data_IF_623606338660
#
_entry.id   IF_623606338660
#
_cell.length_a   1.000
_cell.length_b   1.000
_cell.length_c   1.000
_cell.angle_alpha   90.00
_cell.angle_beta   90.00
_cell.angle_gamma   90.00
#
_symmetry.space_group_name_H-M   'P 1'
#
loop_
_entity.id
_entity.type
_entity.pdbx_description
1 polymer ?
#
# COMPACT_ATOMS: atom_id res chain seq x y z
N UNK A 1 63.20 -131.60 -37.24
CA UNK A 1 64.57 -131.54 -36.99
C UNK A 1 65.48 -130.11 -36.64
N UNK A 2 65.62 -129.75 -35.51
CA UNK A 2 66.29 -130.66 -34.47
C UNK A 2 66.43 -129.87 -33.45
N UNK A 3 66.47 -130.44 -32.10
CA UNK A 3 66.52 -129.97 -30.66
C UNK A 3 67.04 -128.91 -30.14
N UNK A 4 66.30 -128.37 -28.80
CA UNK A 4 66.19 -129.20 -27.52
C UNK A 4 67.24 -129.17 -26.42
N UNK A 5 67.11 -128.43 -25.81
CA UNK A 5 68.05 -128.74 -24.31
C UNK A 5 69.01 -128.36 -23.45
N UNK A 6 68.94 -127.74 -22.73
CA UNK A 6 69.00 -128.00 -21.09
C UNK A 6 69.89 -126.73 -20.32
N UNK A 7 69.09 -126.36 -19.54
CA UNK A 7 68.72 -126.16 -17.86
C UNK A 7 69.63 -126.45 -16.84
N UNK A 8 69.80 -125.28 -15.81
CA UNK A 8 69.92 -125.63 -14.72
C UNK A 8 71.94 -125.40 -14.21
N UNK A 9 71.86 -124.28 -13.44
CA UNK A 9 71.52 -124.27 -11.77
C UNK A 9 71.94 -123.29 -10.88
N UNK A 10 71.48 -122.61 -10.01
CA UNK A 10 71.29 -122.78 -8.58
C UNK A 10 72.71 -121.49 -8.13
N UNK A 11 71.98 -119.94 -7.82
CA UNK A 11 72.20 -120.19 -6.19
C UNK A 11 72.70 -118.46 -5.99
N UNK A 12 72.19 -117.47 -4.98
CA UNK A 12 73.28 -116.79 -4.22
C UNK A 12 72.25 -116.36 -3.01
N UNK A 13 72.24 -116.20 -1.94
CA UNK A 13 71.42 -115.79 -0.54
C UNK A 13 71.31 -114.10 -0.44
N UNK A 14 70.52 -113.89 -0.19
CA UNK A 14 69.92 -112.42 0.60
C UNK A 14 70.61 -111.35 0.57
N UNK A 15 69.96 -110.30 0.83
CA UNK A 15 70.08 -109.26 1.70
C UNK A 15 68.82 -108.00 1.43
N UNK A 16 68.04 -107.66 1.73
CA UNK A 16 66.72 -106.38 2.48
C UNK A 16 66.42 -105.26 0.71
N UNK A 17 65.44 -105.47 1.20
CA UNK A 17 65.27 -103.67 1.17
C UNK A 17 64.53 -103.29 2.32
N UNK A 18 65.51 -102.71 3.40
CA UNK A 18 64.84 -101.95 4.56
C UNK A 18 64.43 -100.50 3.91
N UNK A 19 65.04 -100.11 2.86
CA UNK A 19 65.57 -98.90 2.79
C UNK A 19 64.13 -98.09 1.20
N UNK A 20 63.32 -98.61 0.85
CA UNK A 20 62.24 -98.55 0.49
C UNK A 20 60.85 -97.79 1.41
N UNK A 21 61.15 -98.28 3.11
CA UNK A 21 60.03 -97.88 3.57
C UNK A 21 60.32 -96.06 4.24
N UNK A 22 61.63 -95.77 3.86
CA UNK A 22 61.75 -94.10 4.01
C UNK A 22 61.42 -93.28 3.72
N UNK A 23 61.37 -93.73 2.48
CA UNK A 23 61.70 -92.72 1.02
C UNK A 23 60.05 -92.51 0.87
N UNK A 24 59.32 -93.32 1.04
CA UNK A 24 58.20 -93.48 0.84
C UNK A 24 57.24 -92.28 2.13
N UNK A 25 57.54 -92.49 3.15
CA UNK A 25 57.64 -91.53 4.23
C UNK A 25 57.79 -90.12 4.11
N UNK A 26 58.84 -89.84 3.35
CA UNK A 26 59.30 -88.73 3.74
C UNK A 26 58.20 -88.08 2.21
N UNK A 27 57.66 -88.53 1.03
CA UNK A 27 57.13 -88.16 0.07
C UNK A 27 55.71 -87.96 0.82
N UNK A 28 54.92 -88.68 1.66
CA UNK A 28 54.14 -89.03 2.29
C UNK A 28 53.96 -87.87 3.14
N UNK A 29 55.26 -87.22 3.66
CA UNK A 29 55.28 -85.78 5.04
C UNK A 29 54.84 -85.02 4.20
N UNK A 30 55.88 -84.63 2.66
CA UNK A 30 55.81 -83.25 2.21
C UNK A 30 54.27 -83.44 1.31
N UNK A 31 53.48 -84.53 0.85
CA UNK A 31 51.95 -84.24 0.36
C UNK A 31 51.20 -83.99 1.42
N UNK A 32 51.53 -84.57 2.74
CA UNK A 32 51.02 -83.75 4.15
C UNK A 32 50.75 -82.24 4.11
N UNK A 33 52.45 -81.87 4.67
CA UNK A 33 52.65 -80.14 4.69
C UNK A 33 52.20 -79.71 3.41
N UNK A 34 51.83 -79.73 2.52
CA UNK A 34 51.34 -79.67 0.99
C UNK A 34 49.96 -79.21 1.53
N UNK A 35 49.13 -79.88 1.29
CA UNK A 35 47.65 -80.74 1.49
C UNK A 35 47.17 -78.95 2.84
N UNK A 36 48.32 -79.15 3.91
CA UNK A 36 47.78 -78.30 5.39
C UNK A 36 47.83 -76.87 4.61
N UNK A 37 49.20 -76.65 3.78
CA UNK A 37 49.08 -74.57 3.22
C UNK A 37 48.21 -75.10 1.86
N UNK A 38 47.70 -75.48 1.53
CA UNK A 38 46.54 -75.41 0.48
C UNK A 38 45.31 -74.86 1.34
N UNK A 39 45.34 -76.15 2.36
CA UNK A 39 44.18 -75.90 3.58
C UNK A 39 44.02 -74.69 4.14
N UNK A 40 45.19 -74.11 4.36
CA UNK A 40 45.24 -72.93 4.71
C UNK A 40 45.01 -71.79 4.19
N UNK A 41 45.42 -71.62 2.95
CA UNK A 41 45.33 -70.44 1.98
C UNK A 41 43.72 -70.67 1.46
N UNK A 42 42.91 -72.00 1.56
CA UNK A 42 42.03 -71.61 0.93
C UNK A 42 40.97 -71.43 1.88
N UNK A 43 41.57 -71.55 3.47
CA UNK A 43 40.74 -70.82 4.67
C UNK A 43 40.95 -69.10 4.53
N UNK A 44 41.94 -68.29 4.13
CA UNK A 44 42.27 -67.42 4.40
C UNK A 44 41.66 -66.72 2.98
N UNK A 45 41.93 -67.43 1.52
CA UNK A 45 41.13 -66.60 0.92
C UNK A 45 39.35 -66.80 0.66
N UNK A 46 39.06 -67.47 1.85
CA UNK A 46 37.71 -67.86 2.21
C UNK A 46 37.28 -66.33 2.90
N UNK A 47 37.77 -66.19 4.41
CA UNK A 47 37.82 -65.01 4.82
C UNK A 47 38.07 -63.81 4.51
N UNK A 48 39.03 -63.73 3.18
CA UNK A 48 39.24 -62.44 2.49
C UNK A 48 38.11 -62.66 1.57
N UNK A 49 37.81 -63.38 0.88
CA UNK A 49 36.58 -63.22 0.04
C UNK A 49 35.40 -62.67 0.85
N UNK A 50 34.81 -63.35 2.16
CA UNK A 50 33.88 -63.19 3.50
C UNK A 50 33.76 -61.54 3.70
N UNK A 51 35.28 -60.69 4.08
CA UNK A 51 35.54 -59.47 4.41
C UNK A 51 35.35 -58.68 2.83
N UNK A 52 35.87 -59.10 1.82
CA UNK A 52 35.87 -58.22 0.77
C UNK A 52 33.84 -58.01 0.61
N UNK A 53 32.92 -59.44 0.61
CA UNK A 53 31.99 -59.28 -0.16
C UNK A 53 30.72 -58.34 1.00
N UNK A 54 31.47 -58.23 2.41
CA UNK A 54 30.86 -57.95 3.24
C UNK A 54 31.24 -56.33 3.50
N UNK A 55 32.12 -55.66 3.09
CA UNK A 55 32.57 -54.45 2.70
C UNK A 55 32.18 -53.67 0.91
N UNK A 56 31.41 -54.74 0.21
CA UNK A 56 30.72 -54.54 -0.84
C UNK A 56 29.56 -54.02 -0.41
N UNK A 57 28.40 -55.12 0.40
CA UNK A 57 27.60 -54.77 0.77
C UNK A 57 27.17 -54.07 1.63
N UNK A 58 28.49 -52.98 2.52
CA UNK A 58 28.55 -51.76 3.41
C UNK A 58 28.27 -50.93 2.42
N UNK A 59 29.49 -50.91 1.36
CA UNK A 59 29.20 -49.52 0.79
C UNK A 59 28.24 -49.41 -0.73
N UNK A 60 27.64 -50.43 -0.58
CA UNK A 60 26.46 -50.61 -1.37
C UNK A 60 25.39 -50.18 -1.04
N UNK A 61 24.89 -49.94 0.38
CA UNK A 61 24.52 -49.67 1.72
C UNK A 61 24.50 -48.11 1.85
N UNK A 62 25.57 -47.42 1.80
CA UNK A 62 25.82 -46.26 2.40
C UNK A 62 25.84 -45.58 0.69
N UNK A 63 25.71 -46.20 -0.18
CA UNK A 63 25.38 -45.34 -1.37
C UNK A 63 24.00 -45.23 -1.87
N UNK A 64 23.37 -46.31 -1.11
CA UNK A 64 21.58 -46.11 -1.14
C UNK A 64 21.66 -44.87 -0.53
N UNK A 65 21.87 -44.93 0.78
CA UNK A 65 21.77 -43.99 2.03
C UNK A 65 21.72 -42.47 1.42
N UNK A 66 23.45 -42.42 1.10
CA UNK A 66 23.69 -41.17 -0.05
C UNK A 66 22.69 -40.78 -1.01
N UNK A 67 22.34 -41.82 -1.73
CA UNK A 67 21.41 -41.20 -2.69
C UNK A 67 19.83 -40.70 -2.37
N UNK A 68 19.94 -41.84 -1.17
CA UNK A 68 18.10 -41.11 -0.66
C UNK A 68 18.30 -40.20 -0.14
N UNK A 69 19.61 -39.67 0.39
CA UNK A 69 19.89 -38.42 1.32
C UNK A 69 19.84 -36.98 -0.09
N UNK A 70 20.18 -37.20 -0.88
CA UNK A 70 20.43 -36.61 -2.15
C UNK A 70 19.28 -36.28 -3.23
N UNK A 71 17.94 -37.35 -3.20
CA UNK A 71 17.19 -36.66 -3.57
C UNK A 71 16.04 -36.19 -2.37
N UNK A 72 16.43 -36.46 -0.85
CA UNK A 72 15.72 -35.68 -0.25
C UNK A 72 16.55 -34.16 -0.09
N UNK A 73 17.30 -33.95 -0.42
CA UNK A 73 17.98 -32.63 -0.56
C UNK A 73 17.28 -31.50 -1.75
N UNK A 74 17.44 -32.56 -2.80
CA UNK A 74 17.23 -31.84 -4.25
C UNK A 74 15.52 -31.21 -4.11
N UNK A 75 14.83 -32.22 -3.40
CA UNK A 75 13.29 -31.97 -3.49
C UNK A 75 13.29 -30.61 -2.34
N UNK A 76 13.53 -30.72 -1.12
CA UNK A 76 14.10 -29.38 -0.34
C UNK A 76 14.08 -28.44 -1.35
N UNK A 77 15.50 -28.48 -2.25
CA UNK A 77 15.71 -27.14 -2.50
C UNK A 77 15.08 -26.81 -4.07
N UNK A 78 14.09 -27.74 -4.51
CA UNK A 78 13.18 -27.48 -5.38
C UNK A 78 11.63 -26.99 -4.62
N UNK A 79 11.78 -27.28 -3.37
CA UNK A 79 10.19 -26.59 -2.81
C UNK A 79 10.61 -25.42 -2.12
N UNK A 80 12.08 -25.06 -1.65
CA UNK A 80 12.40 -23.66 -1.19
C UNK A 80 12.54 -22.48 -2.25
N UNK A 81 13.40 -23.30 -3.50
CA UNK A 81 13.05 -22.10 -4.60
C UNK A 81 12.06 -21.89 -5.17
N UNK A 82 10.94 -22.49 -5.13
CA UNK A 82 9.45 -22.46 -5.09
C UNK A 82 8.57 -20.96 -4.83
N UNK A 83 9.47 -21.49 -3.10
CA UNK A 83 8.46 -20.69 -2.03
C UNK A 83 9.64 -19.14 -2.08
N UNK A 84 11.17 -19.13 -2.45
CA UNK A 84 11.31 -17.67 -2.84
C UNK A 84 11.04 -17.46 -3.76
N UNK A 85 10.53 -17.81 -5.34
CA UNK A 85 9.34 -16.92 -5.98
C UNK A 85 8.50 -16.17 -5.81
N UNK A 86 7.43 -17.29 -4.89
CA UNK A 86 5.94 -17.17 -4.99
C UNK A 86 6.04 -15.67 -3.56
N UNK A 87 7.07 -15.81 -2.55
CA UNK A 87 7.53 -14.59 -1.81
C UNK A 87 8.01 -13.33 -2.62
N UNK A 88 9.14 -13.53 -3.84
CA UNK A 88 9.19 -12.28 -4.13
C UNK A 88 7.94 -11.91 -5.15
N UNK A 89 6.86 -12.48 -5.71
CA UNK A 89 6.09 -12.42 -6.29
C UNK A 89 5.19 -11.61 -5.19
N UNK A 90 4.43 -11.98 -4.25
CA UNK A 90 4.04 -11.19 -3.41
C UNK A 90 4.55 -9.84 -2.55
N UNK A 91 5.97 -9.66 -2.74
CA UNK A 91 6.63 -9.01 -2.24
C UNK A 91 6.59 -7.74 -3.24
N UNK A 92 6.32 -7.92 -4.66
CA UNK A 92 5.98 -7.06 -5.34
C UNK A 92 4.63 -6.41 -5.69
N UNK A 93 3.94 -7.34 -5.64
CA UNK A 93 2.38 -7.13 -5.43
C UNK A 93 2.33 -6.10 -3.95
N UNK A 94 2.76 -6.33 -3.21
CA UNK A 94 2.76 -5.55 -1.91
C UNK A 94 3.34 -4.26 -2.26
N UNK A 95 4.45 -3.86 -2.66
CA UNK A 95 5.31 -2.75 -3.08
C UNK A 95 3.94 -2.51 -4.30
N UNK A 96 3.42 -2.72 -5.04
CA UNK A 96 2.32 -2.09 -5.66
C UNK A 96 1.36 -1.62 -5.04
N UNK A 97 0.85 -2.28 -4.10
CA UNK A 97 -0.52 -1.95 -3.56
C UNK A 97 0.38 -0.62 -2.56
N UNK A 98 1.53 -0.56 -1.77
CA UNK A 98 1.84 0.24 -0.77
C UNK A 98 2.20 1.43 -2.18
N UNK A 99 2.58 1.47 -3.16
CA UNK A 99 2.52 2.89 -4.08
C UNK A 99 1.35 3.41 -4.27
N UNK A 100 0.55 2.87 -4.54
CA UNK A 100 -0.94 2.84 -4.81
C UNK A 100 -1.69 3.68 -4.14
N UNK A 101 -1.34 2.74 -2.90
CA UNK A 101 -2.23 3.81 -1.33
C UNK A 101 -1.50 4.88 -1.04
N UNK A 102 -0.19 5.22 -1.17
CA UNK A 102 0.61 6.42 -1.16
C UNK A 102 0.01 7.49 -2.18
N UNK A 103 -0.20 7.29 -3.60
CA UNK A 103 -0.59 8.34 -4.50
C UNK A 103 -2.18 8.23 -3.94
N UNK A 104 -3.19 7.08 -3.43
CA UNK A 104 -4.64 7.68 -3.31
C UNK A 104 -4.67 8.73 -2.03
N UNK A 105 -3.94 8.16 -1.04
CA UNK A 105 -3.49 8.84 0.09
C UNK A 105 -3.07 10.75 -0.07
N UNK A 106 -2.29 11.03 -0.95
CA UNK A 106 -1.96 11.95 -1.56
C UNK A 106 -3.06 13.12 -2.59
N UNK A 107 -3.72 12.16 -3.12
CA UNK A 107 -4.91 12.55 -3.66
C UNK A 107 -5.84 12.91 -2.95
N UNK A 108 -6.20 12.21 -1.74
CA UNK A 108 -7.43 13.14 -0.68
C UNK A 108 -6.76 13.98 0.31
N UNK A 109 -5.80 14.02 0.16
CA UNK A 109 -4.94 14.92 1.11
C UNK A 109 -5.35 15.98 0.32
N UNK A 110 -5.06 16.11 -0.97
CA UNK A 110 -5.37 17.50 -2.09
C UNK A 110 -6.35 17.86 -2.00
N UNK A 111 -7.67 16.88 -2.57
CA UNK A 111 -8.98 16.84 -2.47
C UNK A 111 -9.49 17.47 -1.36
N UNK A 112 -9.21 17.38 -0.36
CA UNK A 112 -9.69 17.73 1.11
C UNK A 112 -9.25 18.99 1.30
N UNK A 113 -8.02 19.53 0.97
CA UNK A 113 -7.42 21.27 0.93
C UNK A 113 -8.53 21.70 0.36
N UNK A 114 -8.33 21.43 -0.99
CA UNK A 114 -9.55 22.11 -2.08
C UNK A 114 -10.60 22.49 -1.58
N UNK A 115 -11.47 21.35 -1.11
CA UNK A 115 -12.95 21.26 -0.41
C UNK A 115 -12.56 22.22 0.45
N UNK A 116 -11.61 22.06 1.29
CA UNK A 116 -11.22 23.31 2.97
C UNK A 116 -11.46 24.61 2.24
N UNK A 117 -10.76 24.89 1.25
CA UNK A 117 -10.42 26.13 0.50
C UNK A 117 -11.66 26.90 0.10
N UNK A 118 -12.80 25.87 -0.75
CA UNK A 118 -13.76 26.38 -1.31
C UNK A 118 -14.83 26.90 0.16
N UNK A 119 -14.52 25.32 0.38
CA UNK A 119 -15.60 26.04 1.90
C UNK A 119 -15.46 27.62 2.74
N UNK A 120 -14.26 27.94 2.66
CA UNK A 120 -14.01 29.11 3.79
C UNK A 120 -14.39 30.08 2.66
N UNK A 121 -13.85 30.00 1.28
CA UNK A 121 -13.86 31.05 0.60
C UNK A 121 -15.93 31.41 0.11
N UNK A 122 -16.50 30.24 0.50
CA UNK A 122 -17.83 30.06 0.26
C UNK A 122 -18.57 30.65 1.36
N UNK A 123 -18.32 30.43 2.69
CA UNK A 123 -18.67 31.13 3.97
C UNK A 123 -18.03 32.73 4.12
N UNK A 124 -17.06 33.02 3.59
CA UNK A 124 -16.70 34.43 3.49
C UNK A 124 -17.67 35.14 2.53
N UNK A 125 -17.88 34.79 0.94
CA UNK A 125 -18.76 35.00 -0.20
C UNK A 125 -20.10 35.16 0.68
N UNK A 126 -20.46 34.20 1.73
CA UNK A 126 -21.71 34.31 2.20
C UNK A 126 -22.35 35.48 3.27
N UNK A 127 -21.05 35.79 4.14
CA UNK A 127 -20.98 36.70 5.12
C UNK A 127 -20.81 38.23 4.52
N UNK A 128 -20.48 38.21 3.07
CA UNK A 128 -20.21 39.21 2.66
C UNK A 128 -21.57 39.76 1.90
N UNK A 129 -22.00 38.56 1.19
CA UNK A 129 -23.95 38.90 0.96
C UNK A 129 -24.56 39.37 1.75
N UNK A 130 -24.55 38.67 2.84
CA UNK A 130 -25.84 38.82 4.05
C UNK A 130 -25.26 40.21 4.54
N UNK A 131 -24.06 40.93 4.38
CA UNK A 131 -23.84 42.30 5.00
C UNK A 131 -23.99 43.30 4.07
N UNK A 132 -23.71 42.94 2.94
CA UNK A 132 -23.90 43.57 1.95
C UNK A 132 -25.97 43.78 1.57
N UNK A 133 -26.84 42.62 1.52
CA UNK A 133 -27.96 42.62 2.17
C UNK A 133 -28.42 43.44 3.09
N UNK A 134 -27.99 43.65 4.42
CA UNK A 134 -28.16 44.43 5.41
C UNK A 134 -28.11 45.96 5.23
N UNK A 135 -26.85 45.96 4.28
CA UNK A 135 -26.67 47.33 4.14
C UNK A 135 -27.82 48.11 3.17
N UNK A 136 -27.82 47.49 2.27
CA UNK A 136 -28.75 47.71 1.24
C UNK A 136 -30.40 48.29 1.58
N UNK A 137 -30.70 46.86 2.74
CA UNK A 137 -32.38 47.28 3.19
C UNK A 137 -32.37 48.31 3.89
N UNK A 138 -31.22 48.15 4.77
CA UNK A 138 -30.92 49.45 5.64
C UNK A 138 -31.57 50.58 4.98
N UNK A 139 -30.43 51.43 3.53
CA UNK A 139 -30.19 52.23 2.97
C UNK A 139 -32.15 52.46 2.18
N UNK A 140 -32.74 51.15 2.14
CA UNK A 140 -33.77 51.48 1.73
C UNK A 140 -34.47 51.94 2.39
N UNK A 141 -34.55 51.22 3.42
CA UNK A 141 -35.41 51.50 4.87
C UNK A 141 -35.32 53.41 5.20
N UNK A 142 -34.39 53.91 5.20
CA UNK A 142 -34.16 55.27 4.95
C UNK A 142 -35.01 55.81 4.20
N UNK A 143 -34.48 55.45 2.41
CA UNK A 143 -34.89 56.21 1.36
C UNK A 143 -36.46 55.94 1.71
N UNK A 144 -37.30 54.99 2.04
CA UNK A 144 -38.60 55.06 1.88
C UNK A 144 -39.18 55.92 3.26
N UNK A 145 -38.50 56.16 4.11
CA UNK A 145 -38.96 56.90 5.30
C UNK A 145 -38.96 58.70 4.45
N UNK A 146 -37.41 58.58 4.24
CA UNK A 146 -37.44 60.55 3.57
C UNK A 146 -38.52 60.53 2.22
N UNK A 147 -38.85 59.61 1.39
CA UNK A 147 -39.99 59.33 0.75
C UNK A 147 -41.33 60.00 1.47
N UNK A 148 -41.01 59.42 1.92
CA UNK A 148 -42.38 59.55 3.01
C UNK A 148 -42.84 61.20 3.40
N UNK A 149 -41.66 61.42 4.20
CA UNK A 149 -41.79 62.94 5.11
C UNK A 149 -41.52 63.64 3.93
N UNK A 150 -41.17 64.04 2.55
CA UNK A 150 -41.12 64.60 1.55
C UNK A 150 -42.83 64.62 0.65
N UNK A 151 -43.26 63.31 0.82
CA UNK A 151 -44.95 63.55 0.17
C UNK A 151 -45.90 63.81 1.22
N UNK A 152 -45.17 63.57 2.87
CA UNK A 152 -46.57 64.55 3.70
C UNK A 152 -46.10 65.78 4.01
N UNK A 153 -44.83 66.31 3.46
CA UNK A 153 -44.64 68.06 3.44
C UNK A 153 -45.40 68.33 2.12
N UNK A 154 -45.10 67.75 0.97
CA UNK A 154 -46.06 68.05 -0.21
C UNK A 154 -47.75 68.59 -0.46
N UNK A 155 -47.80 67.49 0.62
CA UNK A 155 -49.56 67.32 0.98
C UNK A 155 -49.98 68.41 2.04
N UNK A 156 -49.25 68.74 2.96
CA UNK A 156 -49.14 70.13 3.80
C UNK A 156 -49.10 71.03 3.39
N UNK A 157 -48.22 70.87 2.34
CA UNK A 157 -48.63 72.43 1.26
C UNK A 157 -49.11 72.62 0.29
N UNK A 158 -49.88 71.52 -0.01
CA UNK A 158 -51.41 71.71 -1.18
C UNK A 158 -52.24 72.40 0.21
N UNK A 159 -52.69 71.76 1.25
CA UNK A 159 -53.61 72.22 2.38
C UNK A 159 -53.49 73.84 2.53
N UNK A 160 -51.98 73.67 2.84
CA UNK A 160 -52.27 75.17 3.00
C UNK A 160 -52.30 76.33 1.88
N UNK A 161 -51.95 75.89 0.64
CA UNK A 161 -52.25 76.66 -0.54
C UNK A 161 -54.22 76.62 -0.06
N UNK A 162 -54.76 75.49 -0.16
CA UNK A 162 -56.09 75.70 -0.92
C UNK A 162 -56.95 76.46 0.99
N UNK A 163 -56.47 76.20 1.96
CA UNK A 163 -56.59 76.80 3.12
C UNK A 163 -56.73 78.19 3.14
N UNK A 164 -55.52 78.88 2.19
CA UNK A 164 -55.38 80.23 1.38
C UNK A 164 -56.00 80.98 0.49
N UNK A 165 -56.58 80.16 -0.56
CA UNK A 165 -57.47 79.79 -1.63
C UNK A 165 -59.03 80.39 -0.78
N UNK A 166 -59.48 79.52 0.04
CA UNK A 166 -60.33 79.92 1.01
C UNK A 166 -60.55 81.32 2.13
N UNK A 167 -59.31 81.58 2.86
CA UNK A 167 -59.36 82.74 3.28
C UNK A 167 -59.36 84.06 2.51
N UNK A 168 -58.76 83.90 1.18
CA UNK A 168 -58.28 84.76 -0.40
C UNK A 168 -59.57 85.04 -0.23
N UNK A 169 -60.69 84.44 -0.35
CA UNK A 169 -62.37 84.33 -0.77
C UNK A 169 -62.50 85.15 -0.10
N UNK A 170 -62.85 84.95 1.21
CA UNK A 170 -63.21 85.45 2.38
C UNK A 170 -62.51 86.65 3.02
N UNK A 171 -61.30 86.85 2.35
CA UNK A 171 -61.02 88.51 3.01
C UNK A 171 -60.33 89.29 1.76
N UNK A 172 -60.89 89.65 0.81
CA UNK A 172 -61.41 90.50 -0.09
C UNK A 172 -61.64 91.75 0.44
N UNK A 173 -61.92 92.06 1.83
CA UNK A 173 -62.24 92.61 3.10
C UNK A 173 -60.88 93.40 4.01
N UNK A 174 -59.90 93.12 3.65
CA UNK A 174 -58.88 93.34 4.98
C UNK A 174 -57.79 94.48 4.27
N UNK A 175 -57.52 95.57 4.92
CA UNK A 175 -56.82 96.87 4.77
C UNK A 175 -55.66 96.64 4.69
N UNK A 176 -54.46 96.49 3.77
CA UNK A 176 -53.15 97.63 4.36
C UNK A 176 -52.29 97.52 5.29
N UNK A 177 -52.25 96.43 6.30
CA UNK A 177 -51.24 95.65 7.44
C UNK A 177 -50.51 94.97 7.28
N UNK A 178 -49.94 94.42 6.17
CA UNK A 178 -48.78 93.57 5.54
C UNK A 178 -48.69 92.20 6.56
N UNK A 179 -49.56 91.84 7.15
CA UNK A 179 -49.81 90.83 8.18
C UNK A 179 -49.59 89.36 7.50
N UNK A 180 -50.27 89.48 5.90
CA UNK A 180 -50.52 88.08 4.86
C UNK A 180 -49.05 88.17 4.62
N UNK A 181 -48.52 88.72 4.14
CA UNK A 181 -47.01 88.52 4.26
C UNK A 181 -46.35 88.21 4.41
N UNK A 182 -46.09 88.35 5.94
CA UNK A 182 -45.49 87.58 7.12
C UNK A 182 -45.85 86.41 7.29
N UNK A 183 -47.00 86.12 7.24
CA UNK A 183 -47.42 84.47 7.60
C UNK A 183 -47.09 83.53 6.28
N UNK A 184 -46.49 84.20 4.42
CA UNK A 184 -46.70 83.69 3.73
C UNK A 184 -45.26 83.35 3.96
N UNK A 185 -44.44 84.29 4.59
CA UNK A 185 -42.60 84.45 4.29
C UNK A 185 -42.83 83.11 5.41
N UNK A 186 -43.52 83.09 6.53
CA UNK A 186 -43.14 82.15 7.60
C UNK A 186 -43.82 80.52 7.13
N UNK A 187 -44.26 80.58 6.12
CA UNK A 187 -44.84 79.42 5.70
C UNK A 187 -43.89 78.69 4.59
N UNK A 188 -43.47 80.04 4.12
CA UNK A 188 -42.62 79.38 3.43
C UNK A 188 -40.90 78.69 3.55
N UNK A 189 -41.04 78.98 4.76
CA UNK A 189 -39.63 79.05 5.95
C UNK A 189 -40.09 77.64 6.35
N UNK A 190 -40.95 77.35 6.73
CA UNK A 190 -41.46 76.14 7.49
C UNK A 190 -41.15 74.92 6.13
N UNK A 191 -41.77 75.28 5.19
CA UNK A 191 -41.91 74.13 3.92
C UNK A 191 -40.59 73.88 3.50
N UNK A 192 -39.70 75.20 3.64
CA UNK A 192 -38.25 74.82 2.90
C UNK A 192 -37.40 74.13 4.18
N UNK A 193 -37.88 74.43 5.70
CA UNK A 193 -37.33 73.14 6.92
C UNK A 193 -37.22 71.89 6.73
N UNK A 194 -38.99 71.79 6.38
CA UNK A 194 -39.35 70.67 5.83
C UNK A 194 -38.71 69.49 4.93
N UNK A 195 -38.67 69.79 3.57
CA UNK A 195 -38.00 69.85 2.45
C UNK A 195 -36.14 69.40 2.92
N UNK A 196 -35.88 70.15 3.28
CA UNK A 196 -34.28 69.94 3.81
C UNK A 196 -34.18 69.21 4.88
N UNK A 197 -34.92 69.11 6.01
CA UNK A 197 -34.89 68.09 7.02
C UNK A 197 -35.09 66.80 6.31
N UNK A 198 -35.68 66.78 4.98
CA UNK A 198 -36.25 65.03 4.03
C UNK A 198 -35.80 64.84 3.11
N UNK A 199 -34.56 66.30 2.63
CA UNK A 199 -33.52 66.07 1.73
C UNK A 199 -31.93 65.00 2.76
N UNK A 200 -31.42 64.08 1.27
CA UNK A 200 -30.75 63.59 1.75
C UNK A 200 -29.12 64.47 1.79
N UNK A 201 -28.10 64.49 2.44
CA UNK A 201 -27.06 64.88 2.25
C UNK A 201 -26.52 64.50 1.04
N UNK A 202 -25.74 65.45 -0.02
CA UNK A 202 -25.49 65.18 -1.23
C UNK A 202 -23.85 64.45 -0.62
N UNK A 203 -24.09 62.73 -1.11
CA UNK A 203 -22.78 61.89 -1.46
C UNK A 203 -21.40 61.84 -0.45
N UNK A 204 -21.86 61.45 0.35
CA UNK A 204 -20.18 60.61 0.74
C UNK A 204 -19.70 59.59 -0.04
N UNK A 205 -18.65 59.31 -0.34
CA UNK A 205 -18.18 58.89 -1.38
C UNK A 205 -18.41 57.03 -1.39
N UNK A 206 -18.43 56.44 -2.80
CA UNK A 206 -18.73 55.03 -2.75
C UNK A 206 -17.36 54.89 -3.07
N UNK A 207 -17.30 54.27 -1.91
CA UNK A 207 -15.18 53.72 -1.70
C UNK A 207 -15.65 52.18 -2.12
N UNK A 208 -14.74 51.85 -3.49
CA UNK A 208 -14.79 50.68 -3.82
C UNK A 208 -13.51 50.08 -2.95
N UNK A 209 -13.18 49.17 -2.02
CA UNK A 209 -12.41 48.32 -1.55
C UNK A 209 -12.97 46.61 -0.98
#
# INVERSE_FOLDING_TARGET
>A
MLRLFAIILAGLLASAPAQAQSAGDAQIRQLRLQVRQSMQAARDAQQAAAKAQSEVSAAQAEKADIAASLDKAESARGALASRVRALQAERKQLEARVAKLEADLAAERDAGQQTRAKLDAQTRARARAEADGARQGAALRTCRVHNGELAGAADDLLHAYEAKGIFSVLGEAEPFTGIGRVRLENLIETYRDKVDAAREPAGGPADPS
#
